data_IF_928516033626
#
_entry.id   IF_928516033626
#
_cell.length_a   1.000
_cell.length_b   1.000
_cell.length_c   1.000
_cell.angle_alpha   90.00
_cell.angle_beta   90.00
_cell.angle_gamma   90.00
#
_symmetry.space_group_name_H-M   'P 1'
#
loop_
_entity.id
_entity.type
_entity.pdbx_description
1 polymer ?
#
# COMPACT_ATOMS: atom_id res chain seq x y z
N UNK A 1 -3.51 9.82 -2.03
CA UNK A 1 -3.76 8.16 -2.25
C UNK A 1 -4.96 8.06 -3.25
N UNK A 2 -6.01 8.99 -3.25
CA UNK A 2 -6.87 8.93 -4.35
C UNK A 2 -6.13 9.31 -5.73
N UNK A 3 -5.74 10.19 -5.91
CA UNK A 3 -4.70 10.70 -7.41
C UNK A 3 -4.38 9.57 -7.72
N UNK A 4 -3.81 8.79 -7.22
CA UNK A 4 -3.25 7.47 -7.41
C UNK A 4 -4.02 6.18 -7.89
N UNK A 5 -5.13 6.10 -7.17
CA UNK A 5 -5.80 5.27 -7.46
C UNK A 5 -6.88 5.50 -8.41
N UNK A 6 -7.44 6.69 -8.54
CA UNK A 6 -8.15 7.32 -10.08
C UNK A 6 -6.90 6.77 -11.39
N UNK A 7 -5.61 7.83 -11.18
CA UNK A 7 -4.92 7.46 -12.26
C UNK A 7 -4.28 6.12 -12.78
N UNK A 8 -4.44 5.20 -11.46
CA UNK A 8 -4.07 4.00 -11.87
C UNK A 8 -5.01 2.97 -12.36
N UNK A 9 -6.29 3.25 -11.95
CA UNK A 9 -7.64 2.53 -12.35
C UNK A 9 -7.59 1.54 -11.60
N UNK A 10 -7.08 1.41 -10.19
CA UNK A 10 -6.81 0.30 -9.05
C UNK A 10 -7.25 0.82 -7.52
N UNK A 11 -7.43 -0.29 -7.02
CA UNK A 11 -7.69 0.50 -5.49
C UNK A 11 -6.08 0.60 -4.86
N UNK A 12 -6.43 1.56 -3.82
CA UNK A 12 -5.14 2.07 -3.03
C UNK A 12 -5.38 1.83 -1.87
N UNK A 13 -4.50 0.84 -1.04
CA UNK A 13 -4.24 0.65 0.59
C UNK A 13 -3.51 1.31 1.19
N UNK A 14 -3.58 2.26 1.80
CA UNK A 14 -2.62 3.31 2.44
C UNK A 14 -2.25 3.03 3.79
N UNK A 15 -0.99 3.16 4.34
CA UNK A 15 -0.80 3.17 5.47
C UNK A 15 -0.22 2.08 5.93
N UNK A 16 0.11 1.97 7.57
CA UNK A 16 0.01 2.68 8.27
C UNK A 16 1.74 3.89 7.59
N UNK A 17 1.63 5.37 8.56
CA UNK A 17 2.81 6.62 8.44
C UNK A 17 3.94 5.48 8.72
N UNK A 18 4.07 5.00 9.53
CA UNK A 18 5.40 3.97 10.42
C UNK A 18 5.44 2.85 9.90
N UNK A 19 5.17 2.30 8.58
CA UNK A 19 5.34 1.09 7.66
C UNK A 19 6.64 0.45 8.05
N UNK A 20 7.73 1.44 7.86
CA UNK A 20 9.37 1.23 7.66
C UNK A 20 9.52 0.44 9.22
N UNK A 21 9.13 1.57 10.24
CA UNK A 21 9.43 1.23 12.00
C UNK A 21 8.66 -0.29 12.17
N UNK A 22 7.63 -0.05 11.92
CA UNK A 22 6.70 -1.15 12.09
C UNK A 22 7.07 -2.95 11.68
N UNK A 23 7.93 -2.75 10.08
CA UNK A 23 8.70 -3.78 9.65
C UNK A 23 10.02 -3.52 10.10
N UNK A 24 10.77 -2.97 10.20
CA UNK A 24 12.07 -3.32 11.41
C UNK A 24 11.69 -4.13 12.66
N UNK A 25 11.13 -3.78 13.25
CA UNK A 25 10.74 -4.37 14.65
C UNK A 25 10.43 -5.48 14.85
N UNK A 26 8.87 -5.80 13.39
CA UNK A 26 8.75 -7.04 13.18
C UNK A 26 9.87 -8.12 12.48
N UNK A 27 10.85 -7.78 11.79
CA UNK A 27 11.73 -8.29 11.52
C UNK A 27 12.81 -8.65 12.25
N UNK A 28 13.06 -8.01 13.03
CA UNK A 28 14.36 -8.45 14.71
C UNK A 28 13.62 -9.36 15.48
N UNK A 29 12.34 -8.98 15.70
CA UNK A 29 11.36 -10.23 16.83
C UNK A 29 11.23 -11.32 16.29
N UNK A 30 11.24 -11.77 15.01
CA UNK A 30 10.62 -12.69 14.50
C UNK A 30 12.15 -13.32 14.09
N UNK A 31 13.14 -12.81 13.77
CA UNK A 31 14.41 -13.00 13.52
C UNK A 31 15.07 -13.98 14.84
N UNK A 32 14.99 -13.25 16.13
CA UNK A 32 15.24 -13.77 17.29
C UNK A 32 14.84 -15.52 17.61
N UNK A 33 13.45 -15.68 17.12
CA UNK A 33 13.23 -16.78 17.48
C UNK A 33 13.77 -17.74 16.24
N UNK A 34 14.61 -17.58 15.37
CA UNK A 34 15.19 -18.20 14.76
C UNK A 34 14.60 -18.71 13.31
N UNK A 35 13.57 -18.64 12.76
CA UNK A 35 12.62 -18.68 11.85
C UNK A 35 11.68 -17.57 11.17
N UNK A 36 12.24 -17.05 10.61
CA UNK A 36 11.03 -15.84 9.78
C UNK A 36 10.06 -16.37 9.16
N UNK A 37 8.67 -16.06 9.30
CA UNK A 37 7.62 -16.18 8.91
C UNK A 37 7.24 -15.20 8.06
N UNK A 38 7.28 -14.90 6.78
CA UNK A 38 6.64 -13.35 6.38
C UNK A 38 5.02 -13.38 6.36
N UNK A 39 4.73 -15.02 6.48
CA UNK A 39 3.32 -14.81 6.30
C UNK A 39 2.08 -14.24 7.42
N UNK A 40 3.00 -14.86 9.05
CA UNK A 40 3.00 -14.10 10.22
C UNK A 40 2.92 -12.98 10.64
N UNK A 41 3.94 -12.09 10.11
CA UNK A 41 4.54 -11.09 9.97
C UNK A 41 3.57 -10.19 9.34
N UNK A 42 3.17 -10.68 8.00
CA UNK A 42 1.78 -9.68 7.27
C UNK A 42 0.66 -9.85 8.36
N UNK A 43 0.36 -11.11 8.72
CA UNK A 43 -0.93 -11.05 9.75
C UNK A 43 -1.01 -10.46 10.52
N UNK A 44 -0.20 -10.01 11.72
CA UNK A 44 0.44 -8.93 12.68
C UNK A 44 0.03 -7.51 12.25
N UNK A 45 0.42 -6.96 11.16
CA UNK A 45 0.27 -5.75 10.73
C UNK A 45 -1.20 -5.60 9.91
N UNK A 46 -2.02 -6.51 8.97
CA UNK A 46 -3.04 -6.51 9.05
C UNK A 46 -4.32 -6.43 10.39
N UNK A 47 -3.96 -7.34 11.27
CA UNK A 47 -4.97 -7.36 12.58
C UNK A 47 -4.71 -5.97 13.62
N UNK A 48 -3.25 -5.48 13.91
CA UNK A 48 -3.08 -3.99 14.34
C UNK A 48 -3.49 -2.66 13.93
N UNK A 49 -3.65 -2.53 12.26
CA UNK A 49 -3.69 -1.52 11.68
C UNK A 49 -5.19 -1.85 11.12
N UNK A 50 -5.96 -0.10 10.42
CA UNK A 50 -6.93 -0.03 9.95
C UNK A 50 -6.01 0.95 8.70
N UNK A 51 -5.87 0.38 7.86
CA UNK A 51 -5.18 0.97 6.51
C UNK A 51 -5.92 2.11 5.96
N UNK A 52 -6.34 2.39 5.28
CA UNK A 52 -7.23 3.51 4.33
C UNK A 52 -7.35 3.12 2.96
N UNK A 53 -8.60 2.64 2.67
CA UNK A 53 -8.89 1.84 1.05
C UNK A 53 -9.05 3.27 0.63
N UNK A 54 -9.10 3.57 -1.06
CA UNK A 54 -9.04 4.69 -1.35
C UNK A 54 -9.63 3.50 -3.06
N UNK A 55 -10.93 3.82 -3.34
CA UNK A 55 -11.31 3.14 -4.73
C UNK A 55 -11.20 4.48 -5.29
N UNK A 56 -10.80 3.87 -7.13
CA UNK A 56 -11.17 4.93 -8.25
C UNK A 56 -12.02 5.61 -8.62
N UNK A 57 -12.37 6.77 -8.61
CA UNK A 57 -13.45 7.90 -8.66
C UNK A 57 -13.62 8.32 -9.83
N UNK A 58 -12.07 9.26 -10.24
CA UNK A 58 -12.14 9.70 -11.37
C UNK A 58 -10.92 9.38 -12.46
N UNK A 59 -11.55 8.07 -12.90
CA UNK A 59 -10.37 6.94 -13.84
C UNK A 59 -10.65 8.19 -15.63
N UNK A 60 -11.90 8.11 -16.03
CA UNK A 60 -12.24 8.96 -17.14
C UNK A 60 -11.13 10.03 -17.53
N UNK A 61 -11.03 11.07 -16.66
CA UNK A 61 -10.56 12.33 -16.34
C UNK A 61 -9.15 12.13 -16.44
N UNK A 62 -8.47 10.50 -15.73
CA UNK A 62 -7.16 10.63 -15.38
C UNK A 62 -6.73 10.10 -17.11
N UNK A 63 -8.17 9.22 -17.60
CA UNK A 63 -7.15 8.69 -19.00
C UNK A 63 -7.01 9.84 -20.07
N UNK A 64 -7.69 10.82 -20.11
CA UNK A 64 -8.03 11.55 -20.90
C UNK A 64 -6.32 12.48 -20.81
N UNK A 65 -6.40 13.02 -19.46
CA UNK A 65 -4.67 13.49 -18.91
C UNK A 65 -3.55 12.85 -19.29
N UNK A 66 -3.51 11.29 -19.35
CA UNK A 66 -2.74 10.53 -19.47
C UNK A 66 -1.76 10.43 -21.05
N UNK A 67 -2.56 10.67 -21.90
CA UNK A 67 -3.29 10.56 -23.36
C UNK A 67 -2.96 11.63 -23.95
N UNK A 68 -3.17 12.79 -23.45
CA UNK A 68 -2.34 14.06 -23.95
C UNK A 68 -1.00 14.22 -23.40
N UNK A 69 -0.59 13.36 -22.43
CA UNK A 69 1.13 13.14 -22.21
C UNK A 69 1.53 12.34 -22.85
N UNK A 70 1.53 10.91 -23.36
CA UNK A 70 1.52 10.62 -24.09
C UNK A 70 2.17 10.44 -25.79
N UNK A 71 1.38 11.52 -26.06
CA UNK A 71 1.46 11.90 -27.16
C UNK A 71 2.43 12.92 -27.46
N UNK A 72 3.39 13.33 -26.35
CA UNK A 72 4.93 14.50 -26.31
C UNK A 72 5.77 13.74 -26.30
#
# INVERSE_FOLDING_TARGET
CQMIADASDRSVVAGPVEATAIGNLLVQIFAENGKLDLRSVRSVVRDSFDPITYEPQSVAAWKERLSQCAGR
#
